data_IF_978993005272
#
_entry.id   IF_978993005272
#
_cell.length_a   1.000
_cell.length_b   1.000
_cell.length_c   1.000
_cell.angle_alpha   90.00
_cell.angle_beta   90.00
_cell.angle_gamma   90.00
#
_symmetry.space_group_name_H-M   'P 1'
#
loop_
_entity.id
_entity.type
_entity.pdbx_description
1 polymer ?
#
# COMPACT_ATOMS: atom_id res chain seq x y z
N UNK A 1 0.45 15.15 4.70
CA UNK A 1 1.49 14.85 6.04
C UNK A 1 2.47 15.17 5.33
N UNK A 2 3.15 15.77 6.75
CA UNK A 2 4.88 16.22 6.84
C UNK A 2 5.13 15.74 7.97
N UNK A 3 6.14 14.64 7.71
CA UNK A 3 7.24 14.58 8.82
C UNK A 3 8.59 15.32 9.08
N UNK A 4 8.85 16.23 9.52
CA UNK A 4 10.40 17.25 9.23
C UNK A 4 11.28 16.61 9.44
N UNK A 5 10.98 15.84 10.71
CA UNK A 5 12.48 15.01 11.40
C UNK A 5 13.14 13.98 10.16
N UNK A 6 11.97 13.92 9.23
CA UNK A 6 12.60 12.38 8.30
C UNK A 6 12.54 13.02 6.90
N UNK A 7 12.23 13.84 6.73
CA UNK A 7 12.03 14.89 5.57
C UNK A 7 10.80 14.14 4.57
N UNK A 8 9.52 13.77 5.11
CA UNK A 8 9.47 12.50 4.72
C UNK A 8 7.80 13.37 4.66
N UNK A 9 7.21 13.42 3.16
CA UNK A 9 6.04 13.74 2.88
C UNK A 9 4.97 12.49 2.48
N UNK A 10 3.82 12.34 2.62
CA UNK A 10 2.99 11.16 2.65
C UNK A 10 1.59 11.88 2.11
N UNK A 11 0.78 11.38 1.24
CA UNK A 11 -0.05 11.35 0.56
C UNK A 11 -1.40 10.50 1.00
N UNK A 12 -2.58 10.07 1.54
CA UNK A 12 -3.22 9.09 1.32
C UNK A 12 -4.64 9.69 0.86
N UNK A 13 -4.94 8.79 -0.13
CA UNK A 13 -6.43 9.04 -0.65
C UNK A 13 -7.55 7.88 -0.14
N UNK A 14 -8.34 8.14 0.96
CA UNK A 14 -9.18 7.04 1.51
C UNK A 14 -11.06 7.09 1.06
N UNK A 15 -11.42 6.18 1.10
CA UNK A 15 -12.91 6.58 1.46
C UNK A 15 -13.38 7.16 2.64
N UNK A 16 -14.46 8.07 2.40
CA UNK A 16 -14.79 8.99 3.95
C UNK A 16 -15.38 7.99 4.67
N UNK A 17 -16.52 7.27 4.05
CA UNK A 17 -17.68 6.21 4.45
C UNK A 17 -16.82 4.81 4.77
N UNK A 18 -17.05 3.96 6.12
CA UNK A 18 -16.97 3.23 6.58
C UNK A 18 -16.66 1.94 5.45
N UNK A 19 -15.64 1.16 4.98
CA UNK A 19 -14.50 0.51 6.19
C UNK A 19 -13.41 1.30 6.35
N UNK A 20 -13.12 2.66 5.24
CA UNK A 20 -12.24 3.87 5.61
C UNK A 20 -11.59 3.57 4.45
N UNK A 21 -11.67 2.61 3.32
CA UNK A 21 -10.57 2.11 2.46
C UNK A 21 -9.95 3.13 1.93
N UNK A 22 -8.22 2.82 2.11
CA UNK A 22 -7.02 3.16 1.35
C UNK A 22 -7.30 2.67 -0.55
N UNK A 23 -7.43 3.94 -1.00
CA UNK A 23 -7.42 3.83 -2.64
C UNK A 23 -5.82 4.16 -3.00
N UNK A 24 -5.35 5.29 -2.75
CA UNK A 24 -3.99 5.21 -3.23
C UNK A 24 -3.06 5.73 -2.15
N UNK A 25 -2.06 5.42 -2.03
CA UNK A 25 -0.97 6.57 -1.44
C UNK A 25 0.46 6.91 -2.24
N UNK A 26 1.18 8.46 -1.94
CA UNK A 26 1.95 8.76 -2.25
C UNK A 26 2.98 9.12 -1.26
N UNK A 27 4.85 8.58 -1.26
CA UNK A 27 5.55 9.27 0.02
C UNK A 27 6.66 9.80 -1.25
N UNK A 28 6.68 10.66 -0.57
CA UNK A 28 8.41 10.78 -0.95
C UNK A 28 9.31 11.10 0.01
N UNK A 29 10.20 10.49 0.25
CA UNK A 29 11.70 10.36 1.09
C UNK A 29 13.03 10.72 0.65
N UNK A 30 14.12 10.77 1.40
CA UNK A 30 15.38 10.44 1.01
C UNK A 30 15.66 9.37 1.11
N UNK A 31 16.44 8.28 0.06
CA UNK A 31 16.89 7.00 -0.43
C UNK A 31 18.46 7.40 -0.37
N UNK A 32 18.86 6.62 0.42
CA UNK A 32 20.54 6.49 0.73
C UNK A 32 20.95 7.30 1.96
N UNK A 33 22.19 7.64 2.06
CA UNK A 33 22.71 7.86 3.17
C UNK A 33 23.82 9.48 2.79
N UNK A 34 24.04 10.03 3.26
CA UNK A 34 24.94 11.15 3.51
C UNK A 34 24.58 12.70 1.80
N UNK A 35 25.78 13.46 1.60
CA UNK A 35 25.47 13.73 0.18
C UNK A 35 24.49 13.55 -0.86
N UNK A 36 24.84 11.72 -0.97
CA UNK A 36 24.18 11.33 -2.29
C UNK A 36 23.07 10.87 -2.37
N UNK A 37 22.43 11.19 -0.99
CA UNK A 37 20.85 10.77 -0.75
C UNK A 37 19.53 11.40 -1.59
N UNK A 38 18.90 10.64 -2.46
CA UNK A 38 18.31 11.22 -3.21
C UNK A 38 16.51 11.11 -2.97
N UNK A 39 16.37 11.82 -2.97
CA UNK A 39 14.62 12.19 -2.78
C UNK A 39 13.98 11.19 -3.88
N UNK A 40 13.29 10.34 -3.64
CA UNK A 40 12.65 8.83 -3.82
C UNK A 40 11.10 9.07 -3.54
N UNK A 41 10.16 9.13 -4.53
CA UNK A 41 8.44 8.62 -4.54
C UNK A 41 7.98 7.38 -4.74
N UNK A 42 7.54 7.00 -3.99
CA UNK A 42 6.58 5.89 -4.63
C UNK A 42 5.41 6.38 -4.24
N UNK A 43 4.34 5.29 -5.09
CA UNK A 43 2.72 5.70 -5.84
C UNK A 43 2.33 4.19 -5.39
N UNK A 44 1.59 4.03 -4.71
CA UNK A 44 0.56 3.00 -5.15
C UNK A 44 -0.69 3.20 -5.51
N UNK A 45 -1.39 2.42 -5.76
CA UNK A 45 -2.81 2.51 -6.04
C UNK A 45 -3.37 0.71 -5.77
N UNK A 46 -4.45 0.97 -5.27
CA UNK A 46 -5.37 -0.33 -4.59
C UNK A 46 -6.27 -0.75 -6.45
N UNK A 47 -5.84 -1.99 -7.00
CA UNK A 47 -6.44 -2.25 -7.76
C UNK A 47 -7.49 -3.89 -7.70
N UNK A 48 -7.35 -4.25 -6.56
CA UNK A 48 -7.96 -5.32 -6.23
C UNK A 48 -8.59 -5.15 -4.64
N UNK A 49 -9.51 -6.15 -4.33
CA UNK A 49 -10.14 -5.61 -3.15
C UNK A 49 -11.04 -7.19 -2.58
N UNK A 50 -10.75 -8.39 -1.92
CA UNK A 50 -11.80 -9.33 -1.55
C UNK A 50 -11.88 -9.30 -0.18
N UNK A 51 -13.51 -9.28 0.41
CA UNK A 51 -13.81 -9.56 1.27
C UNK A 51 -13.86 -10.58 1.83
N UNK A 52 -13.03 -11.58 2.57
CA UNK A 52 -13.57 -12.89 3.19
C UNK A 52 -13.02 -13.67 4.38
N UNK A 53 -13.51 -14.37 4.93
CA UNK A 53 -13.77 -14.85 5.97
C UNK A 53 -11.93 -15.29 6.44
N UNK A 54 -11.07 -14.31 7.00
CA UNK A 54 -9.49 -14.43 6.41
C UNK A 54 -9.20 -15.88 8.01
N UNK A 55 -9.78 -16.22 8.58
CA UNK A 55 -9.08 -17.32 9.10
C UNK A 55 -9.60 -18.49 8.74
N UNK A 56 -10.74 -19.24 7.90
CA UNK A 56 -10.96 -19.94 7.55
C UNK A 56 -10.51 -20.43 5.55
N UNK A 57 -9.60 -19.01 5.22
CA UNK A 57 -9.67 -19.34 3.46
C UNK A 57 -7.99 -18.73 3.38
N UNK A 58 -6.84 -19.46 4.36
CA UNK A 58 -5.12 -19.37 4.48
C UNK A 58 -4.69 -20.29 4.21
N UNK A 59 -5.60 -21.85 3.39
CA UNK A 59 -4.84 -22.89 3.41
C UNK A 59 -3.73 -22.99 1.82
N UNK A 60 -3.56 -24.09 1.39
CA UNK A 60 -2.94 -24.59 0.30
C UNK A 60 -3.61 -24.30 -0.77
N UNK A 61 -4.81 -25.28 -0.50
CA UNK A 61 -6.28 -25.16 -1.80
C UNK A 61 -6.78 -24.22 -1.92
N UNK A 62 -6.66 -22.82 -1.01
CA UNK A 62 -7.27 -21.49 -0.94
C UNK A 62 -6.48 -20.71 -1.77
N UNK A 63 -5.26 -21.11 -2.62
CA UNK A 63 -4.40 -20.42 -3.67
C UNK A 63 -4.73 -19.93 -4.51
N UNK A 64 -6.10 -19.88 -5.24
CA UNK A 64 -6.76 -19.92 -6.36
C UNK A 64 -7.38 -18.33 -6.14
N UNK A 65 -7.63 -18.48 -4.45
CA UNK A 65 -8.08 -17.06 -4.10
C UNK A 65 -7.39 -15.53 -4.71
N UNK A 66 -6.08 -15.89 -4.81
CA UNK A 66 -4.71 -14.58 -5.16
C UNK A 66 -5.33 -14.33 -6.22
N UNK A 67 -5.66 -15.21 -7.48
CA UNK A 67 -6.24 -14.52 -8.21
C UNK A 67 -7.28 -13.51 -8.64
N UNK A 68 -8.12 -13.32 -7.58
CA UNK A 68 -9.08 -12.26 -7.34
C UNK A 68 -8.31 -11.45 -7.07
N UNK A 69 -7.33 -11.33 -6.73
CA UNK A 69 -6.28 -10.20 -5.96
C UNK A 69 -5.39 -9.91 -7.58
N UNK A 70 -5.71 -10.25 -8.46
CA UNK A 70 -4.62 -10.14 -9.44
C UNK A 70 -3.24 -10.69 -9.35
N UNK A 71 -2.84 -11.66 -8.29
CA UNK A 71 -1.13 -12.09 -7.97
C UNK A 71 -1.45 -13.78 -8.59
N UNK A 72 -1.73 -13.54 -9.91
CA UNK A 72 -1.14 -14.53 -10.53
C UNK A 72 0.38 -14.97 -10.69
N UNK A 73 1.03 -16.21 -10.63
CA UNK A 73 2.43 -16.54 -10.38
C UNK A 73 2.47 -16.59 -12.05
#
# INVERSE_FOLDING_TARGET
MTYPSLQKNISIIFNRNFPHDILSWSEAYPSGFGKNAKVLTTKAYRTHAVMSDYWGKNNLKDLNLREELGLTK
#
